data_IF_603213573954
#
_entry.id   IF_603213573954
#
_cell.length_a   1.000
_cell.length_b   1.000
_cell.length_c   1.000
_cell.angle_alpha   90.00
_cell.angle_beta   90.00
_cell.angle_gamma   90.00
#
_symmetry.space_group_name_H-M   'P 1'
#
loop_
_entity.id
_entity.type
_entity.pdbx_description
1 polymer ?
#
# COMPACT_ATOMS: atom_id res chain seq x y z
N UNK A 1 -3.38 25.46 5.18
CA UNK A 1 -3.93 23.97 5.06
C UNK A 1 -2.91 23.81 3.63
N UNK A 2 -2.94 22.27 4.01
CA UNK A 2 -2.36 21.34 3.16
C UNK A 2 -2.98 21.34 2.36
N UNK A 3 -2.34 21.12 0.52
CA UNK A 3 -3.09 21.11 -0.17
C UNK A 3 -3.03 19.54 -0.48
N UNK A 4 -3.84 18.74 -1.09
CA UNK A 4 -3.88 17.20 -1.59
C UNK A 4 -5.08 17.31 -2.52
N UNK A 5 -4.47 16.26 -3.76
CA UNK A 5 -5.38 15.82 -4.43
C UNK A 5 -6.01 14.71 -4.49
N UNK A 6 -7.65 14.85 -4.89
CA UNK A 6 -8.58 13.24 -4.11
C UNK A 6 -8.55 12.65 -5.63
N UNK A 7 -8.23 11.50 -5.63
CA UNK A 7 -9.01 10.12 -6.68
C UNK A 7 -10.14 9.66 -5.71
N UNK A 8 -10.69 9.17 -6.49
CA UNK A 8 -12.31 8.61 -6.64
C UNK A 8 -12.40 7.99 -7.70
N UNK A 9 -12.44 6.49 -7.55
CA UNK A 9 -12.77 5.67 -8.70
C UNK A 9 -12.97 4.11 -8.57
N UNK A 10 -13.68 3.34 -9.16
CA UNK A 10 -14.16 2.26 -8.17
C UNK A 10 -14.66 1.42 -9.84
N UNK A 11 -14.92 -0.24 -9.34
CA UNK A 11 -15.13 -0.64 -10.26
C UNK A 11 -15.78 -1.83 -9.68
N UNK A 12 -15.97 -3.05 -10.47
CA UNK A 12 -16.83 -4.44 -10.66
C UNK A 12 -15.40 -5.58 -10.54
N UNK A 13 -14.52 -5.31 -10.69
CA UNK A 13 -13.25 -6.12 -10.61
C UNK A 13 -12.68 -5.94 -9.24
N UNK A 14 -13.06 -6.64 -8.31
CA UNK A 14 -12.71 -6.58 -6.78
C UNK A 14 -11.61 -7.70 -6.29
N UNK A 15 -10.50 -7.24 -5.84
CA UNK A 15 -9.77 -8.52 -5.80
C UNK A 15 -9.51 -8.77 -4.01
N UNK A 16 -10.92 -9.60 -3.57
CA UNK A 16 -11.03 -9.12 -1.94
C UNK A 16 -9.53 -9.95 -1.10
N UNK A 17 -8.89 -10.85 -1.58
CA UNK A 17 -7.61 -11.50 -1.43
C UNK A 17 -6.65 -10.38 -1.18
N UNK A 18 -6.31 -9.75 -2.37
CA UNK A 18 -5.91 -8.67 -2.13
C UNK A 18 -5.43 -7.68 -1.37
N UNK A 19 -6.86 -6.98 -1.26
CA UNK A 19 -7.52 -6.30 -0.43
C UNK A 19 -7.03 -6.34 1.41
N UNK A 20 -7.02 -8.09 1.49
CA UNK A 20 -7.06 -8.49 2.81
C UNK A 20 -5.74 -9.59 2.68
N UNK A 21 -4.86 -8.69 1.85
CA UNK A 21 -3.24 -9.40 1.84
C UNK A 21 -2.82 -10.65 2.08
N UNK A 22 -3.81 -11.54 1.74
CA UNK A 22 -4.03 -12.98 1.47
C UNK A 22 -2.84 -13.62 1.23
N UNK A 23 -1.78 -14.57 1.70
CA UNK A 23 -0.55 -14.71 1.16
C UNK A 23 -0.53 -15.36 -0.36
N UNK A 24 -0.54 -15.00 -1.33
CA UNK A 24 -0.05 -15.53 -2.63
C UNK A 24 -0.99 -14.70 -3.80
N UNK A 25 -2.20 -13.97 -2.68
CA UNK A 25 -2.79 -13.47 -3.34
C UNK A 25 -2.76 -11.74 -3.20
N UNK A 26 -1.31 -11.22 -2.85
CA UNK A 26 -0.54 -9.94 -3.09
C UNK A 26 -0.65 -9.36 -4.68
N UNK A 27 -1.01 -10.33 -5.31
CA UNK A 27 -0.74 -9.76 -6.98
C UNK A 27 0.45 -9.74 -7.35
N UNK A 28 1.21 -9.67 -8.63
CA UNK A 28 2.42 -9.95 -9.11
C UNK A 28 3.11 -7.80 -9.17
N UNK A 29 2.47 -7.26 -8.68
CA UNK A 29 2.52 -5.91 -8.05
C UNK A 29 4.19 -5.84 -7.39
N UNK A 30 4.87 -5.52 -8.04
CA UNK A 30 6.31 -5.02 -7.41
C UNK A 30 6.03 -3.87 -6.98
N UNK A 31 4.69 -3.24 -6.39
CA UNK A 31 4.72 -2.24 -5.61
C UNK A 31 4.47 -2.16 -4.34
N UNK A 32 4.43 -3.64 -3.83
CA UNK A 32 3.43 -4.20 -2.26
C UNK A 32 5.02 -4.53 -1.66
N UNK A 33 5.10 -3.90 -0.19
CA UNK A 33 6.09 -3.97 0.69
C UNK A 33 5.75 -4.87 1.83
N UNK A 34 6.01 -6.20 1.75
CA UNK A 34 5.22 -7.42 2.65
C UNK A 34 5.87 -6.99 4.13
N UNK A 35 6.90 -5.95 4.45
CA UNK A 35 7.55 -5.64 5.52
C UNK A 35 6.63 -4.50 6.30
N UNK A 36 6.07 -4.21 5.59
CA UNK A 36 5.11 -3.28 5.81
C UNK A 36 3.51 -3.16 6.07
N UNK A 37 3.17 -4.58 5.73
CA UNK A 37 1.88 -5.19 5.02
C UNK A 37 1.25 -5.02 7.01
N UNK A 38 1.59 -4.99 7.99
CA UNK A 38 1.40 -4.80 9.18
C UNK A 38 1.10 -3.73 10.01
N UNK A 39 1.22 -2.47 9.21
CA UNK A 39 0.68 -1.00 9.26
C UNK A 39 -0.61 -0.84 8.93
N UNK A 40 -0.98 -1.65 7.28
CA UNK A 40 -2.13 -1.55 6.97
C UNK A 40 -3.47 -1.22 8.47
N UNK A 41 -4.59 -0.98 7.51
CA UNK A 41 -5.95 -1.15 8.77
C UNK A 41 -6.79 -1.87 8.11
N UNK A 42 -7.46 -2.79 8.74
CA UNK A 42 -8.87 -3.11 8.42
C UNK A 42 -10.40 -1.88 9.22
N UNK A 43 -11.10 -1.62 8.66
CA UNK A 43 -11.84 -0.76 9.11
C UNK A 43 -13.38 -1.60 8.97
N UNK A 44 -13.45 -2.61 8.43
CA UNK A 44 -14.55 -3.54 8.21
C UNK A 44 -14.22 -4.59 7.54
N UNK A 45 -14.54 -5.56 7.68
CA UNK A 45 -14.00 -7.27 7.12
C UNK A 45 -15.30 -8.13 7.87
N UNK A 46 -16.30 -8.04 6.73
CA UNK A 46 -17.28 -8.88 6.77
C UNK A 46 -17.62 -10.27 5.95
N UNK A 47 -17.87 -11.13 6.20
CA UNK A 47 -18.07 -12.76 5.58
C UNK A 47 -19.26 -12.13 4.43
N UNK A 48 -19.16 -12.54 3.06
CA UNK A 48 -20.08 -11.41 1.73
C UNK A 48 -21.25 -12.62 1.64
N UNK A 49 -20.77 -13.85 2.32
CA UNK A 49 -22.12 -14.88 2.22
C UNK A 49 -23.24 -14.31 3.04
N UNK A 50 -22.62 -14.49 4.31
CA UNK A 50 -23.56 -13.85 5.33
C UNK A 50 -24.01 -12.50 4.94
N UNK A 51 -23.03 -11.55 5.04
CA UNK A 51 -24.05 -10.55 4.12
C UNK A 51 -25.00 -10.72 3.17
N UNK A 52 -24.84 -11.20 1.96
CA UNK A 52 -25.93 -11.63 1.37
C UNK A 52 -27.00 -12.18 1.72
N UNK A 53 -26.95 -12.95 3.27
CA UNK A 53 -27.95 -14.11 3.46
C UNK A 53 -29.20 -12.89 4.13
N UNK A 54 -27.99 -11.91 5.03
CA UNK A 54 -28.98 -10.54 6.10
C UNK A 54 -29.47 -9.84 5.10
N UNK A 55 -29.33 -9.73 3.85
CA UNK A 55 -29.64 -8.74 3.16
C UNK A 55 -30.69 -9.28 2.06
N UNK A 56 -30.55 -10.66 1.39
CA UNK A 56 -31.38 -10.66 0.67
C UNK A 56 -32.39 -12.39 1.11
N UNK A 57 -31.88 -13.02 2.19
CA UNK A 57 -32.95 -14.19 2.33
C UNK A 57 -34.39 -13.80 2.25
N UNK A 58 -34.47 -12.86 3.07
CA UNK A 58 -35.89 -12.59 3.48
C UNK A 58 -36.75 -12.73 2.04
N UNK A 59 -36.59 -11.18 1.10
CA UNK A 59 -37.03 -11.32 -0.20
C UNK A 59 -36.65 -12.38 -1.01
N UNK A 60 -36.02 -13.24 -1.11
CA UNK A 60 -35.90 -14.79 -1.29
C UNK A 60 -36.60 -15.46 -1.42
N UNK A 61 -36.92 -15.79 -0.14
CA UNK A 61 -37.93 -16.59 0.41
C UNK A 61 -39.31 -16.20 0.18
N UNK A 62 -39.40 -15.17 0.13
CA UNK A 62 -40.73 -14.43 -0.23
C UNK A 62 -41.23 -14.74 -1.82
N UNK A 63 -39.86 -14.16 -2.61
CA UNK A 63 -40.50 -14.77 -3.68
C UNK A 63 -40.49 -16.06 -4.55
N UNK A 64 -39.81 -16.95 -3.36
CA UNK A 64 -39.62 -18.89 -3.63
C UNK A 64 -41.29 -19.44 -3.08
N UNK A 65 -41.46 -18.35 -2.37
CA UNK A 65 -42.68 -19.07 -1.88
C UNK A 65 -44.41 -18.84 -3.17
N UNK A 66 -43.92 -18.10 -4.13
CA UNK A 66 -44.03 -17.21 -4.89
C UNK A 66 -44.26 -18.36 -6.44
N UNK A 67 -43.43 -18.77 -6.42
CA UNK A 67 -42.70 -19.85 -7.61
C UNK A 67 -43.49 -21.23 -7.24
N UNK A 68 -44.43 -21.32 -8.39
CA UNK A 68 -44.91 -22.71 -8.44
C UNK A 68 -43.80 -23.94 -9.21
N UNK A 69 -43.24 -23.83 -10.21
CA UNK A 69 -41.77 -24.59 -10.69
C UNK A 69 -40.66 -24.49 -9.58
N UNK A 70 -40.21 -25.44 -9.79
CA UNK A 70 -38.70 -25.52 -8.62
C UNK A 70 -37.88 -24.66 -9.30
N UNK A 71 -37.23 -24.79 -11.25
CA UNK A 71 -36.66 -24.50 -11.46
C UNK A 71 -36.43 -22.89 -11.65
N UNK A 72 -37.44 -22.02 -10.87
CA UNK A 72 -37.45 -20.87 -11.14
C UNK A 72 -37.21 -20.08 -9.48
N UNK A 73 -36.95 -21.49 -8.37
CA UNK A 73 -36.62 -20.74 -7.10
C UNK A 73 -35.31 -20.57 -6.89
N UNK A 74 -35.02 -19.67 -6.19
CA UNK A 74 -33.49 -19.58 -5.70
C UNK A 74 -33.25 -20.29 -4.80
N UNK A 75 -32.06 -21.22 -4.87
CA UNK A 75 -31.44 -21.68 -3.49
C UNK A 75 -30.52 -21.24 -3.07
N UNK A 76 -29.49 -20.49 -4.10
CA UNK A 76 -28.47 -19.34 -3.41
C UNK A 76 -28.56 -18.15 -4.25
N UNK A 77 -28.45 -17.32 -3.31
CA UNK A 77 -28.70 -15.81 -4.23
C UNK A 77 -27.46 -15.07 -4.46
N UNK A 78 -26.49 -16.10 -3.59
CA UNK A 78 -24.66 -15.15 -3.75
C UNK A 78 -24.43 -15.70 -5.29
N UNK A 79 -24.47 -17.10 -5.11
CA UNK A 79 -23.99 -17.77 -6.38
C UNK A 79 -24.84 -17.37 -7.31
N UNK A 80 -25.74 -17.04 -7.24
CA UNK A 80 -26.69 -16.81 -8.56
C UNK A 80 -26.19 -15.01 -8.86
N UNK A 81 -25.88 -14.55 -8.03
CA UNK A 81 -25.45 -13.20 -9.05
C UNK A 81 -23.81 -13.84 -8.73
N UNK A 82 -23.29 -14.12 -8.61
CA UNK A 82 -21.90 -14.38 -8.63
C UNK A 82 -21.39 -14.96 -9.93
N UNK A 83 -22.54 -15.84 -10.46
CA UNK A 83 -22.19 -16.30 -11.57
C UNK A 83 -22.97 -15.75 -13.48
N UNK A 84 -23.51 -14.19 -12.74
CA UNK A 84 -24.20 -13.68 -13.42
C UNK A 84 -23.13 -12.72 -14.44
N UNK A 85 -22.78 -13.36 -15.53
CA UNK A 85 -21.69 -12.23 -16.46
C UNK A 85 -22.19 -10.53 -16.56
N UNK A 86 -23.24 -10.03 -16.40
CA UNK A 86 -23.91 -8.78 -16.07
C UNK A 86 -23.70 -8.03 -14.63
N UNK A 87 -23.51 -8.70 -13.47
CA UNK A 87 -23.22 -8.44 -12.88
C UNK A 87 -22.23 -9.17 -11.40
N UNK A 88 -21.78 -8.12 -10.54
CA UNK A 88 -20.82 -8.21 -9.44
C UNK A 88 -21.88 -8.81 -8.00
N UNK A 89 -21.31 -9.47 -7.49
CA UNK A 89 -21.62 -10.10 -6.12
C UNK A 89 -21.61 -8.29 -4.89
N UNK A 90 -20.43 -8.06 -5.27
CA UNK A 90 -20.02 -6.53 -4.38
C UNK A 90 -19.00 -6.06 -5.22
N UNK A 91 -18.81 -5.05 -5.43
CA UNK A 91 -18.01 -3.18 -6.04
C UNK A 91 -17.23 -2.52 -5.29
N UNK A 92 -16.38 -2.14 -5.34
CA UNK A 92 -15.59 -1.56 -5.21
C UNK A 92 -15.22 0.03 -4.79
N UNK A 93 -14.65 0.83 -4.24
CA UNK A 93 -13.98 1.93 -4.74
C UNK A 93 -13.01 2.58 -3.95
N UNK A 94 -11.98 3.44 -4.45
CA UNK A 94 -11.11 3.34 -4.20
C UNK A 94 -10.83 4.78 -3.81
N UNK A 95 -10.85 5.17 -2.62
CA UNK A 95 -10.04 6.37 -2.19
C UNK A 95 -8.75 6.97 -1.80
N UNK A 96 -8.28 7.92 -2.51
CA UNK A 96 -6.81 8.25 -2.35
C UNK A 96 -6.82 9.98 -2.37
N UNK A 97 -5.67 10.04 -0.97
CA UNK A 97 -5.22 11.33 -1.13
C UNK A 97 -4.29 11.64 -1.40
N UNK A 98 -3.97 12.96 -2.20
CA UNK A 98 -2.26 12.82 -2.74
C UNK A 98 -2.02 11.97 -3.63
N UNK A 99 -0.76 11.80 -4.07
CA UNK A 99 -0.22 11.07 -4.58
C UNK A 99 1.67 10.72 -4.21
N UNK A 100 2.08 9.62 -5.43
CA UNK A 100 3.69 9.54 -4.87
C UNK A 100 4.68 10.49 -4.45
N UNK A 101 4.39 11.51 -4.28
CA UNK A 101 5.68 12.69 -4.84
C UNK A 101 4.92 13.86 -3.79
N UNK A 102 3.60 13.76 -3.16
CA UNK A 102 2.82 14.52 -2.25
C UNK A 102 2.28 13.42 -1.30
N UNK A 103 2.88 12.73 -0.83
CA UNK A 103 2.06 11.87 0.31
C UNK A 103 1.39 12.74 1.22
N UNK A 104 0.30 11.81 1.79
CA UNK A 104 -0.34 12.70 2.82
C UNK A 104 -0.07 11.59 4.47
N UNK A 105 0.30 11.96 5.31
CA UNK A 105 0.58 11.69 6.37
C UNK A 105 -0.68 10.20 6.57
N UNK A 106 0.15 9.39 7.33
CA UNK A 106 -0.88 8.09 7.87
C UNK A 106 -1.15 7.70 8.64
N UNK A 107 -1.19 8.88 9.51
CA UNK A 107 -2.04 8.78 10.57
C UNK A 107 -3.19 9.18 10.16
N UNK A 108 -3.44 10.84 9.65
CA UNK A 108 -4.34 11.65 9.70
C UNK A 108 -4.74 11.30 7.91
N UNK A 109 -4.34 10.15 7.46
CA UNK A 109 -4.96 9.26 6.79
C UNK A 109 -5.94 8.76 7.02
N UNK A 110 -5.55 7.99 8.51
CA UNK A 110 -6.35 7.06 8.65
C UNK A 110 -7.22 7.53 9.40
N UNK A 111 -7.37 8.43 9.95
CA UNK A 111 -8.42 9.39 11.19
C UNK A 111 -9.45 9.71 9.91
N UNK A 112 -9.58 10.43 9.29
CA UNK A 112 -10.05 10.69 8.02
C UNK A 112 -10.70 9.94 6.99
N UNK A 113 -10.15 8.90 6.53
CA UNK A 113 -10.76 7.29 6.73
C UNK A 113 -11.92 6.72 7.88
N UNK A 114 -11.63 6.38 8.74
CA UNK A 114 -12.43 5.78 10.10
C UNK A 114 -13.90 6.90 10.01
N UNK A 115 -13.49 8.45 10.27
CA UNK A 115 -14.73 9.24 10.12
C UNK A 115 -15.61 8.46 8.94
N UNK A 116 -15.09 8.92 7.65
CA UNK A 116 -15.78 8.82 6.58
C UNK A 116 -16.32 7.54 6.72
N UNK A 117 -15.28 6.45 6.90
CA UNK A 117 -16.57 5.12 6.61
C UNK A 117 -17.97 4.89 8.01
N UNK A 118 -17.60 5.66 9.52
CA UNK A 118 -18.07 5.54 10.22
C UNK A 118 -20.01 6.45 9.63
N UNK A 119 -19.75 7.22 9.07
CA UNK A 119 -20.95 7.78 8.57
C UNK A 119 -21.44 7.57 6.82
N UNK A 120 -20.66 6.42 7.13
CA UNK A 120 -20.92 5.88 5.35
C UNK A 120 -22.48 5.33 5.05
N UNK A 121 -22.60 4.76 5.87
CA UNK A 121 -24.06 3.97 5.96
C UNK A 121 -25.18 5.05 5.77
N UNK A 122 -24.98 6.35 6.96
CA UNK A 122 -26.14 7.40 6.90
C UNK A 122 -26.48 7.92 5.82
N UNK A 123 -25.10 7.82 4.88
CA UNK A 123 -25.13 8.82 3.58
C UNK A 123 -25.74 7.93 2.72
N UNK A 124 -25.06 6.40 2.49
CA UNK A 124 -25.26 5.36 1.09
C UNK A 124 -26.36 4.39 1.64
N UNK A 125 -27.55 4.45 2.52
CA UNK A 125 -28.12 3.83 2.73
C UNK A 125 -27.97 2.28 1.59
N UNK A 126 -28.18 2.11 0.52
CA UNK A 126 -28.39 1.67 -0.41
C UNK A 126 -26.84 0.89 -1.04
N UNK A 127 -25.76 1.08 -0.31
CA UNK A 127 -24.66 0.73 -0.04
C UNK A 127 -24.28 -0.12 1.01
N UNK A 128 -24.64 -1.28 0.88
CA UNK A 128 -24.09 -2.29 2.41
C UNK A 128 -22.30 -2.76 2.26
N UNK A 129 -21.75 -1.79 3.36
CA UNK A 129 -20.37 -1.91 4.13
C UNK A 129 -19.87 -3.30 3.70
N UNK A 130 -19.17 -4.08 3.18
CA UNK A 130 -18.73 -5.58 3.45
C UNK A 130 -16.30 -5.47 3.82
N UNK A 131 -16.63 -4.55 3.20
CA UNK A 131 -14.84 -3.99 3.34
C UNK A 131 -14.47 -2.80 3.29
N UNK A 132 -13.62 -2.04 4.71
CA UNK A 132 -12.98 -1.44 4.09
C UNK A 132 -11.17 -1.55 4.45
N UNK A 133 -10.54 -1.23 3.77
CA UNK A 133 -8.91 -1.76 3.79
C UNK A 133 -8.32 -0.71 3.61
N UNK A 134 -7.64 0.05 4.49
CA UNK A 134 -6.53 1.30 4.33
C UNK A 134 -4.85 0.73 4.23
N UNK A 135 -4.21 0.90 2.77
CA UNK A 135 -3.28 0.12 2.27
C UNK A 135 -2.00 1.38 2.60
N UNK A 136 -1.13 1.04 3.34
CA UNK A 136 -0.15 1.52 3.54
C UNK A 136 1.35 0.99 3.27
N UNK A 137 1.29 -0.05 2.53
CA UNK A 137 2.34 -1.13 2.38
C UNK A 137 2.59 -1.02 0.55
N UNK A 138 2.23 0.16 0.02
CA UNK A 138 2.83 0.35 -1.25
C UNK A 138 3.55 1.33 -1.40
N UNK A 139 3.53 1.66 -2.92
CA UNK A 139 5.01 2.57 -3.05
C UNK A 139 3.67 3.99 -3.26
N UNK A 140 2.47 3.98 -3.53
CA UNK A 140 1.41 4.49 -3.83
C UNK A 140 1.34 5.69 -2.51
N UNK A 141 0.68 6.66 -2.72
CA UNK A 141 -0.01 7.35 -1.13
C UNK A 141 -1.01 6.69 -0.80
N UNK A 142 -0.82 6.62 0.23
CA UNK A 142 -2.10 5.61 1.04
C UNK A 142 -3.27 5.86 0.36
N UNK A 143 -3.87 4.56 0.71
CA UNK A 143 -5.22 4.17 -0.03
C UNK A 143 -5.95 3.77 1.03
N UNK A 144 -7.37 3.56 0.55
CA UNK A 144 -8.22 3.03 1.16
C UNK A 144 -9.43 2.01 -0.11
N UNK A 145 -9.57 0.93 -0.08
CA UNK A 145 -10.53 -0.06 -0.60
C UNK A 145 -12.05 0.05 0.25
N UNK A 146 -12.75 0.75 -0.36
CA UNK A 146 -14.05 0.66 0.29
C UNK A 146 -14.81 -0.62 -0.88
N UNK A 147 -15.33 -1.42 0.09
CA UNK A 147 -16.12 -2.62 -0.77
C UNK A 147 -17.07 -3.04 -0.14
N UNK A 148 -18.41 -2.46 -1.04
CA UNK A 148 -19.60 -2.67 -0.91
C UNK A 148 -20.68 -3.74 -1.41
N UNK A 149 -21.89 -3.91 -0.80
CA UNK A 149 -23.05 -4.71 -1.70
C UNK A 149 -24.00 -4.04 -2.05
N UNK A 150 -25.03 -3.63 -3.67
CA UNK A 150 -25.48 -2.58 -3.66
C UNK A 150 -26.45 -3.62 -3.24
N UNK A 151 -28.00 -2.31 -2.69
CA UNK A 151 -28.93 -2.59 -2.54
C UNK A 151 -30.15 -2.31 -3.19
N UNK A 152 -31.25 -3.06 -3.79
CA UNK A 152 -31.91 -2.18 -4.48
C UNK A 152 -33.71 -2.31 -4.10
N UNK A 153 -34.35 -1.72 -4.06
CA UNK A 153 -35.89 -2.41 -4.47
C UNK A 153 -36.57 -2.25 -5.33
N UNK A 154 -37.50 -3.51 -5.77
CA UNK A 154 -38.41 -3.53 -6.97
C UNK A 154 -39.77 -4.09 -6.55
N UNK A 155 -40.93 -3.22 -6.91
CA UNK A 155 -41.89 -3.76 -6.74
C UNK A 155 -42.59 -5.14 -7.38
N UNK A 156 -41.85 -5.63 -8.24
CA UNK A 156 -42.13 -7.18 -8.37
C UNK A 156 -41.33 -7.84 -8.27
N UNK A 157 -41.27 -8.86 -8.59
CA UNK A 157 -40.34 -10.35 -8.56
C UNK A 157 -39.46 -10.54 -7.04
N UNK A 158 -38.65 -10.81 -7.12
CA UNK A 158 -37.53 -10.37 -6.01
C UNK A 158 -37.27 -8.83 -5.77
N UNK A 159 -38.05 -8.78 -4.38
CA UNK A 159 -38.64 -7.03 -4.12
C UNK A 159 -37.03 -6.56 -3.64
N UNK A 160 -35.97 -7.27 -2.90
CA UNK A 160 -35.04 -6.84 -2.78
C UNK A 160 -33.46 -7.40 -3.70
N UNK A 161 -32.54 -6.79 -4.37
CA UNK A 161 -32.16 -7.28 -4.72
C UNK A 161 -30.82 -6.36 -5.29
N UNK A 162 -29.24 -7.59 -5.61
CA UNK A 162 -28.05 -6.82 -5.51
C UNK A 162 -28.41 -6.24 -6.98
N UNK A 163 -28.10 -4.68 -7.02
CA UNK A 163 -28.19 -4.59 -8.71
C UNK A 163 -27.39 -2.89 -8.31
N UNK A 164 -26.59 -2.22 -8.75
CA UNK A 164 -25.94 -1.34 -8.58
C UNK A 164 -26.29 -0.18 -9.70
N UNK A 165 -26.80 -0.25 -10.37
CA UNK A 165 -27.12 0.86 -11.08
C UNK A 165 -28.58 1.39 -10.33
N UNK A 166 -29.86 0.58 -10.19
CA UNK A 166 -30.93 0.52 -9.21
C UNK A 166 -30.63 1.33 -7.86
N UNK A 167 -29.91 0.70 -7.12
CA UNK A 167 -29.48 1.10 -5.73
C UNK A 167 -28.99 2.64 -5.92
N UNK A 168 -27.60 3.08 -6.84
CA UNK A 168 -27.52 4.39 -7.45
C UNK A 168 -28.88 5.23 -7.47
N UNK A 169 -30.18 4.97 -8.61
CA UNK A 169 -30.46 5.53 -9.14
C UNK A 169 -31.80 6.16 -7.72
N UNK A 170 -32.30 5.04 -6.76
CA UNK A 170 -33.17 5.44 -5.44
C UNK A 170 -32.15 6.08 -4.63
N UNK A 171 -31.04 5.97 -4.47
CA UNK A 171 -30.35 6.61 -3.18
C UNK A 171 -29.97 8.28 -4.06
N UNK A 172 -29.82 8.36 -5.52
CA UNK A 172 -29.85 9.82 -6.02
C UNK A 172 -31.19 10.22 -6.33
N UNK A 173 -32.16 9.69 -6.49
CA UNK A 173 -33.07 10.32 -7.23
C UNK A 173 -32.83 10.39 -8.98
N UNK A 174 -32.00 10.46 -9.53
CA UNK A 174 -31.23 10.51 -10.63
C UNK A 174 -31.60 8.82 -11.79
N UNK A 175 -32.23 9.52 -12.59
CA UNK A 175 -31.96 7.78 -13.47
C UNK A 175 -30.99 7.96 -14.56
N UNK A 176 -30.32 7.31 -14.37
CA UNK A 176 -29.32 7.19 -15.27
C UNK A 176 -29.61 6.93 -16.93
N UNK A 177 -29.25 8.21 -17.79
CA UNK A 177 -29.53 8.40 -19.16
C UNK A 177 -28.67 7.98 -20.16
N UNK A 178 -27.22 7.53 -20.01
CA UNK A 178 -26.12 7.00 -21.19
C UNK A 178 -25.11 6.48 -19.85
N UNK A 179 -24.01 6.03 -20.56
CA UNK A 179 -22.91 5.99 -20.05
C UNK A 179 -22.28 6.72 -19.61
N UNK A 180 -22.68 8.11 -19.71
CA UNK A 180 -21.26 9.62 -19.24
C UNK A 180 -22.50 10.24 -18.18
N UNK A 181 -23.27 9.42 -18.26
CA UNK A 181 -24.77 10.57 -17.35
C UNK A 181 -25.22 9.37 -16.46
N UNK A 182 -24.64 8.98 -15.45
CA UNK A 182 -25.22 7.90 -14.31
C UNK A 182 -25.15 8.26 -13.29
N UNK A 183 -25.97 7.82 -12.70
CA UNK A 183 -27.04 8.18 -11.19
C UNK A 183 -25.62 7.58 -10.37
N UNK A 184 -25.27 6.99 -10.21
CA UNK A 184 -23.66 6.23 -9.88
C UNK A 184 -21.91 7.65 -10.25
N UNK A 185 -22.70 8.66 -11.40
CA UNK A 185 -21.54 9.67 -11.43
C UNK A 185 -22.07 10.85 -10.46
N UNK A 186 -23.05 11.13 -10.65
CA UNK A 186 -23.95 11.95 -9.52
C UNK A 186 -23.44 11.40 -8.20
N UNK A 187 -23.90 10.50 -7.69
CA UNK A 187 -23.10 9.72 -6.56
C UNK A 187 -21.51 10.15 -6.38
N UNK A 188 -20.62 9.55 -7.27
CA UNK A 188 -19.31 10.26 -7.33
C UNK A 188 -19.14 11.56 -6.48
N UNK A 189 -19.86 12.15 -7.00
CA UNK A 189 -19.86 13.75 -7.44
C UNK A 189 -20.08 14.40 -5.91
N UNK A 190 -21.17 13.76 -5.28
CA UNK A 190 -21.51 14.17 -3.84
C UNK A 190 -20.55 13.55 -2.60
N UNK A 191 -20.31 12.39 -2.99
CA UNK A 191 -19.15 11.79 -2.52
C UNK A 191 -17.50 12.22 -2.14
N UNK A 192 -17.66 12.87 -3.26
CA UNK A 192 -16.51 14.05 -3.66
C UNK A 192 -16.51 15.20 -2.95
N UNK A 193 -17.37 15.53 -3.06
CA UNK A 193 -17.74 17.15 -2.16
C UNK A 193 -17.65 16.66 -0.83
N UNK A 194 -18.16 15.71 -0.01
CA UNK A 194 -18.20 15.34 1.20
C UNK A 194 -16.88 14.89 1.27
N UNK A 195 -16.06 14.23 0.91
CA UNK A 195 -14.88 13.66 1.17
C UNK A 195 -13.77 15.07 1.59
N UNK A 196 -14.08 16.10 0.62
CA UNK A 196 -13.10 17.53 0.41
C UNK A 196 -13.71 18.01 1.83
N UNK A 197 -15.04 18.30 2.09
CA UNK A 197 -15.38 19.18 3.71
C UNK A 197 -15.18 18.04 4.80
N UNK A 198 -15.24 17.32 4.87
CA UNK A 198 -14.47 16.20 5.68
C UNK A 198 -12.51 16.31 5.77
N UNK A 199 -12.23 16.73 4.36
CA UNK A 199 -10.37 16.58 5.16
C UNK A 199 -10.30 18.44 5.31
N UNK A 200 -11.28 19.35 4.89
CA UNK A 200 -11.01 20.70 5.07
C UNK A 200 -11.10 20.57 6.82
N UNK A 201 -11.64 19.54 7.48
CA UNK A 201 -11.78 19.75 9.09
C UNK A 201 -10.69 19.18 9.48
N UNK A 202 -9.76 18.35 9.20
CA UNK A 202 -8.33 18.13 9.36
C UNK A 202 -7.19 19.07 8.72
N UNK A 203 -7.60 20.52 7.95
CA UNK A 203 -7.04 21.13 8.01
C UNK A 203 -6.25 20.81 6.03
N UNK A 204 -6.90 20.50 5.52
CA UNK A 204 -6.84 19.58 4.43
C UNK A 204 -7.20 20.43 3.02
N UNK A 205 -6.77 21.40 2.21
CA UNK A 205 -7.28 21.59 0.91
C UNK A 205 -7.48 20.71 0.02
N UNK A 206 -8.68 20.04 -0.93
CA UNK A 206 -8.89 19.09 -1.75
C UNK A 206 -8.70 20.01 -2.90
N UNK A 207 -7.62 20.33 -3.75
CA UNK A 207 -7.30 20.78 -5.02
C UNK A 207 -7.81 20.04 -5.97
N UNK A 208 -8.58 20.44 -7.51
CA UNK A 208 -8.73 19.76 -8.24
C UNK A 208 -7.53 19.44 -8.91
N UNK A 209 -6.99 18.45 -9.51
CA UNK A 209 -5.69 17.94 -10.14
C UNK A 209 -5.94 18.76 -11.61
N UNK A 210 -4.96 19.22 -11.93
CA UNK A 210 -4.90 19.99 -13.13
C UNK A 210 -5.30 19.23 -14.13
N UNK A 211 -6.84 19.37 -14.56
CA UNK A 211 -7.26 19.00 -15.76
C UNK A 211 -7.33 20.09 -16.74
N UNK A 212 -6.63 20.82 -16.83
CA UNK A 212 -6.07 21.75 -17.78
C UNK A 212 -6.25 21.30 -19.15
N UNK A 213 -7.01 20.97 -19.97
CA UNK A 213 -7.39 21.62 -21.34
C UNK A 213 -6.89 20.21 -22.37
N UNK A 214 -6.33 19.68 -21.90
CA UNK A 214 -5.90 18.34 -23.10
C UNK A 214 -7.01 17.84 -23.05
N UNK A 215 -7.49 18.29 -24.83
CA UNK A 215 -8.58 17.49 -25.49
C UNK A 215 -8.43 16.09 -25.10
N UNK A 216 -9.44 15.11 -24.89
CA UNK A 216 -9.92 14.16 -24.23
C UNK A 216 -9.16 12.81 -25.23
N UNK A 217 -7.74 12.61 -25.14
CA UNK A 217 -7.46 11.48 -25.48
C UNK A 217 -8.31 10.27 -25.51
N UNK A 218 -8.00 9.51 -26.36
CA UNK A 218 -9.06 8.47 -26.08
C UNK A 218 -8.51 7.49 -24.91
N UNK A 219 -9.71 7.16 -24.07
CA UNK A 219 -9.09 6.26 -22.89
C UNK A 219 -7.50 5.44 -23.04
N UNK A 220 -7.55 4.84 -24.34
CA UNK A 220 -6.85 4.17 -24.72
C UNK A 220 -5.58 4.61 -24.84
N UNK A 221 -5.45 5.86 -25.61
CA UNK A 221 -3.78 6.52 -25.42
C UNK A 221 -3.80 7.61 -24.25
N UNK A 222 -4.96 8.21 -23.62
CA UNK A 222 -4.17 8.49 -22.20
C UNK A 222 -3.53 7.54 -21.33
N UNK A 223 -4.17 6.11 -20.78
CA UNK A 223 -3.22 5.38 -20.37
C UNK A 223 -2.05 4.88 -20.88
N UNK A 224 -1.83 4.94 -22.22
CA UNK A 224 -0.42 4.42 -22.40
C UNK A 224 -0.01 5.66 -22.86
N UNK A 225 -0.02 6.84 -22.72
CA UNK A 225 1.15 8.39 -22.54
C UNK A 225 1.11 8.05 -21.01
N UNK A 226 0.11 8.27 -20.14
CA UNK A 226 0.04 8.11 -18.53
C UNK A 226 1.78 6.96 -18.24
N UNK A 227 1.48 5.67 -18.60
CA UNK A 227 2.01 4.62 -18.56
C UNK A 227 3.82 5.11 -18.76
N UNK A 228 3.94 5.68 -20.37
CA UNK A 228 5.02 6.12 -20.67
C UNK A 228 5.56 7.03 -19.81
N UNK A 229 4.67 7.93 -19.69
CA UNK A 229 5.55 8.87 -18.96
C UNK A 229 5.70 8.42 -17.61
N UNK A 230 5.21 7.71 -16.97
CA UNK A 230 5.30 6.84 -15.18
C UNK A 230 6.56 6.08 -15.54
N UNK A 231 6.97 5.48 -16.86
CA UNK A 231 7.81 4.80 -17.04
C UNK A 231 9.23 5.23 -17.24
N UNK A 232 8.69 6.61 -18.24
CA UNK A 232 9.98 7.30 -18.29
C UNK A 232 10.95 8.23 -16.41
N UNK A 233 9.42 8.56 -15.70
CA UNK A 233 9.85 9.11 -14.74
C UNK A 233 10.89 7.90 -13.62
N UNK A 234 10.20 6.67 -14.04
CA UNK A 234 10.76 5.56 -12.93
C UNK A 234 12.20 5.16 -13.44
N UNK A 235 12.76 5.13 -14.97
CA UNK A 235 13.51 5.16 -15.47
C UNK A 235 14.98 6.27 -14.88
N UNK A 236 14.35 7.81 -15.17
CA UNK A 236 14.84 9.17 -14.55
C UNK A 236 15.24 8.94 -13.07
N UNK A 237 14.23 8.14 -11.98
CA UNK A 237 14.46 7.93 -11.11
C UNK A 237 15.46 6.46 -10.25
N UNK A 238 15.39 5.68 -11.48
CA UNK A 238 16.58 4.57 -11.30
C UNK A 238 17.83 4.96 -11.38
N UNK A 239 17.78 5.92 -12.95
CA UNK A 239 19.07 6.46 -12.82
C UNK A 239 19.86 7.25 -12.03
N UNK A 240 18.87 8.15 -11.57
CA UNK A 240 19.76 9.01 -9.79
C UNK A 240 19.57 7.90 -8.65
N UNK A 241 19.14 7.13 -8.44
CA UNK A 241 19.46 6.33 -7.48
C UNK A 241 20.66 5.59 -7.97
N UNK A 242 20.82 5.23 -8.75
CA UNK A 242 22.28 4.33 -9.89
C UNK A 242 23.12 5.30 -9.39
N UNK A 243 22.89 6.51 -9.91
CA UNK A 243 24.25 7.43 -9.65
C UNK A 243 24.33 7.60 -8.39
N UNK A 244 23.61 7.79 -7.43
CA UNK A 244 23.30 8.45 -5.75
C UNK A 244 24.48 6.94 -5.30
N UNK A 245 24.04 5.74 -6.07
CA UNK A 245 24.81 4.18 -5.17
C UNK A 245 25.93 4.40 -5.53
N UNK A 246 26.24 4.49 -6.82
CA UNK A 246 27.52 4.09 -7.17
C UNK A 246 28.61 5.43 -6.80
N UNK A 247 27.96 6.41 -6.74
CA UNK A 247 28.85 7.69 -5.73
C UNK A 247 29.36 7.05 -4.37
N UNK A 248 28.12 6.78 -3.65
CA UNK A 248 27.84 5.86 -2.67
C UNK A 248 29.55 5.03 -2.25
N UNK A 249 29.06 4.00 -3.22
CA UNK A 249 29.97 3.05 -3.42
C UNK A 249 31.61 3.50 -3.37
N UNK A 250 31.55 4.26 -4.71
CA UNK A 250 33.12 4.85 -4.75
C UNK A 250 33.52 6.17 -3.25
N UNK A 251 33.00 6.16 -2.58
CA UNK A 251 33.31 7.07 -1.81
C UNK A 251 33.39 6.05 -0.34
N UNK A 252 32.82 5.15 -0.33
CA UNK A 252 32.91 3.64 0.85
C UNK A 252 33.91 3.22 0.05
N UNK A 253 34.52 2.86 -1.12
CA UNK A 253 35.65 2.58 -1.40
C UNK A 253 36.76 3.08 -1.06
N UNK A 254 36.90 4.59 -1.12
CA UNK A 254 37.54 5.66 -0.92
C UNK A 254 38.07 5.70 0.75
N UNK A 255 36.59 5.72 1.54
CA UNK A 255 37.06 5.52 2.92
C UNK A 255 37.76 4.17 3.39
N UNK A 256 37.35 3.30 2.99
CA UNK A 256 37.70 1.99 3.04
C UNK A 256 39.42 1.98 2.54
N UNK A 257 39.70 2.85 1.89
CA UNK A 257 41.34 2.48 1.20
C UNK A 257 42.00 3.37 2.13
N UNK A 258 41.31 4.80 2.81
CA UNK A 258 41.93 5.51 3.41
C UNK A 258 41.83 4.63 4.83
N UNK A 259 41.09 4.06 6.10
CA UNK A 259 41.08 3.37 6.44
C UNK A 259 42.07 2.08 6.70
N UNK A 260 42.30 1.62 5.68
CA UNK A 260 43.48 0.41 5.47
C UNK A 260 44.71 0.85 5.42
N UNK A 261 44.91 2.43 4.96
CA UNK A 261 45.46 3.16 5.01
C UNK A 261 46.46 3.20 6.63
N UNK A 262 45.24 4.10 7.06
CA UNK A 262 45.86 4.22 8.43
C UNK A 262 45.78 3.39 9.75
N UNK A 263 44.82 2.00 9.46
CA UNK A 263 45.48 0.75 9.82
C UNK A 263 46.66 -0.03 9.74
N UNK A 264 47.51 0.54 8.37
CA UNK A 264 49.11 0.11 8.01
C UNK A 264 49.69 0.96 8.81
N UNK A 265 49.33 2.22 8.79
CA UNK A 265 50.41 3.32 9.58
C UNK A 265 50.16 3.21 10.59
N UNK A 266 48.85 2.70 11.22
CA UNK A 266 48.68 2.73 13.04
C UNK A 266 49.52 0.90 13.05
N UNK A 267 49.43 -0.10 12.28
CA UNK A 267 49.58 -1.08 12.91
C UNK A 267 51.44 -0.94 12.68
N UNK A 268 51.91 -0.29 11.79
CA UNK A 268 53.37 -0.44 11.62
C UNK A 268 54.16 0.75 12.89
N UNK A 269 53.36 2.00 13.48
CA UNK A 269 53.67 2.78 14.69
C UNK A 269 53.33 1.76 16.41
N UNK A 270 52.48 0.88 15.69
CA UNK A 270 51.88 0.00 16.69
C UNK A 270 53.00 -1.03 17.24
N UNK A 271 53.40 -1.65 15.89
CA UNK A 271 54.82 -2.33 16.07
C UNK A 271 56.29 -1.96 16.61
N UNK A 272 56.46 -0.61 15.92
CA UNK A 272 57.38 0.20 16.69
C UNK A 272 57.00 0.37 18.27
N UNK A 273 56.24 0.71 18.67
CA UNK A 273 55.65 1.15 20.08
C UNK A 273 55.64 -0.31 20.77
N UNK A 274 55.12 -1.20 20.67
CA UNK A 274 54.66 -2.46 21.27
C UNK A 274 56.57 -3.23 22.03
N UNK A 275 57.24 -2.49 21.43
CA UNK A 275 58.66 -3.23 22.21
C UNK A 275 59.00 -1.94 23.26
N UNK A 276 58.49 -0.80 23.43
CA UNK A 276 58.71 -0.30 24.62
C UNK A 276 57.50 -0.35 25.60
N UNK A 277 56.05 -0.78 24.86
CA UNK A 277 55.43 -0.89 25.64
C UNK A 277 55.05 -2.28 26.79
N UNK A 278 56.06 -3.43 26.65
CA UNK A 278 55.66 -4.45 27.17
C UNK A 278 56.11 -4.49 28.67
N UNK A 279 57.38 -3.31 29.43
CA UNK A 279 57.30 -3.53 30.18
C UNK A 279 56.37 -2.65 31.24
N UNK A 280 55.16 -1.83 30.76
CA UNK A 280 54.15 -1.20 31.32
C UNK A 280 53.03 -2.07 31.25
N UNK A 281 53.11 -3.05 30.63
CA UNK A 281 51.83 -3.49 30.44
C UNK A 281 50.84 -3.72 31.69
N UNK A 282 51.68 -4.48 32.70
CA UNK A 282 51.29 -5.27 33.70
C UNK A 282 50.44 -4.15 34.32
N UNK A 283 50.67 -3.45 34.86
CA UNK A 283 50.14 -1.69 35.51
C UNK A 283 49.18 -1.25 35.01
N UNK A 284 48.92 -1.59 33.74
CA UNK A 284 47.72 -1.30 32.85
C UNK A 284 46.33 -1.99 33.00
N UNK A 285 46.63 -3.48 32.72
CA UNK A 285 45.46 -4.55 32.93
C UNK A 285 44.51 -4.29 33.80
N UNK A 286 45.12 -4.04 35.12
CA UNK A 286 44.07 -4.06 35.96
C UNK A 286 43.13 -2.62 36.12
N UNK A 287 43.79 -1.91 35.77
CA UNK A 287 43.15 -0.21 35.40
C UNK A 287 42.01 -0.48 34.07
N UNK A 288 42.24 -1.03 33.15
CA UNK A 288 41.74 -1.63 31.67
C UNK A 288 40.55 -2.58 31.69
N UNK A 289 40.43 -3.59 33.25
CA UNK A 289 39.55 -4.29 33.67
C UNK A 289 38.53 -3.76 33.85
N UNK A 290 38.39 -2.65 34.67
CA UNK A 290 37.62 -1.69 34.74
C UNK A 290 37.06 -0.92 33.80
N UNK A 291 37.91 -0.43 33.11
CA UNK A 291 37.27 0.40 31.92
C UNK A 291 35.99 -0.36 30.92
N UNK A 292 36.58 -1.76 30.93
CA UNK A 292 36.00 -2.76 29.84
C UNK A 292 34.58 -2.71 30.37
N UNK A 293 34.45 -3.59 31.40
CA UNK A 293 33.27 -3.45 32.70
C UNK A 293 32.63 -2.06 32.33
N UNK A 294 33.00 -1.13 32.05
CA UNK A 294 31.91 0.00 32.24
C UNK A 294 31.62 -0.09 30.41
N UNK A 295 32.56 -0.09 29.57
CA UNK A 295 32.42 0.04 27.87
C UNK A 295 31.45 -0.83 27.86
N UNK A 296 31.37 -1.91 28.17
CA UNK A 296 30.12 -3.31 27.75
C UNK A 296 29.24 -3.06 28.06
N UNK A 297 28.95 -1.95 29.24
CA UNK A 297 27.77 -1.59 30.16
C UNK A 297 27.02 -0.34 28.98
N UNK A 298 28.32 0.38 28.18
CA UNK A 298 27.68 1.60 27.26
C UNK A 298 27.72 0.58 25.91
N UNK A 299 28.53 -0.29 25.89
CA UNK A 299 27.80 -1.21 24.37
C UNK A 299 26.61 -2.13 24.78
N UNK A 300 26.51 -2.18 25.58
CA UNK A 300 25.18 -2.91 25.91
C UNK A 300 23.68 -1.78 25.23
N UNK A 301 23.92 -0.69 25.39
CA UNK A 301 22.82 0.43 24.98
C UNK A 301 22.91 0.85 23.52
N UNK A 302 24.22 0.75 22.97
CA UNK A 302 24.05 1.30 21.43
C UNK A 302 24.42 0.41 20.97
N UNK A 303 24.44 -0.65 21.04
CA UNK A 303 23.77 -2.02 20.27
C UNK A 303 22.44 -2.34 20.09
N UNK A 304 21.75 -1.64 21.49
CA UNK A 304 20.01 -1.53 21.48
C UNK A 304 19.43 -0.37 20.57
N UNK A 305 20.32 0.61 20.73
CA UNK A 305 20.10 2.07 19.91
C UNK A 305 20.33 1.29 18.37
N UNK A 306 21.65 0.94 17.98
CA UNK A 306 22.06 0.38 16.32
C UNK A 306 20.59 -0.54 16.01
N UNK A 307 20.35 -1.54 16.39
CA UNK A 307 19.54 -2.04 16.15
C UNK A 307 18.21 -1.64 15.78
N UNK A 308 18.09 -0.89 16.31
CA UNK A 308 16.65 0.14 16.21
C UNK A 308 17.24 1.26 14.52
N UNK A 309 18.47 1.64 14.56
CA UNK A 309 18.87 2.10 13.33
C UNK A 309 18.91 1.58 12.71
N UNK A 310 19.51 0.04 12.57
CA UNK A 310 19.92 -0.82 11.52
C UNK A 310 18.46 -1.52 10.76
N UNK A 311 17.64 -1.51 11.43
CA UNK A 311 16.11 -2.19 11.30
C UNK A 311 15.62 -0.83 10.01
N UNK A 312 15.65 0.03 10.50
CA UNK A 312 15.34 1.25 9.44
C UNK A 312 16.14 1.18 8.00
N UNK A 313 17.39 0.89 8.05
CA UNK A 313 18.13 1.19 7.02
C UNK A 313 17.69 0.20 6.21
N UNK A 314 17.76 -1.60 6.86
CA UNK A 314 17.73 -2.77 6.07
C UNK A 314 16.37 -2.90 5.64
N UNK A 315 15.27 -1.80 6.40
CA UNK A 315 14.21 -1.58 5.92
C UNK A 315 13.83 -1.06 4.53
N UNK A 316 15.20 0.03 4.54
CA UNK A 316 15.23 1.24 3.58
C UNK A 316 15.92 0.32 2.29
N UNK A 317 17.03 -0.16 2.51
CA UNK A 317 17.72 -1.04 1.26
C UNK A 317 16.92 -2.35 1.16
N UNK A 318 16.13 -3.03 1.83
CA UNK A 318 15.23 -4.24 0.71
C UNK A 318 14.48 -2.98 -0.20
N UNK A 319 13.88 -2.25 -0.02
CA UNK A 319 13.11 -1.73 -0.66
C UNK A 319 13.13 -0.89 -1.70
N UNK A 320 14.43 -0.83 -1.82
CA UNK A 320 15.18 0.15 -2.69
C UNK A 320 15.88 -1.19 -3.67
N UNK A 321 16.06 -2.30 -3.29
CA UNK A 321 16.37 -3.54 -4.13
C UNK A 321 15.51 -4.19 -4.49
N UNK A 322 14.17 -3.97 -4.13
CA UNK A 322 13.30 -4.95 -4.65
C UNK A 322 12.86 -4.05 -5.86
N UNK A 323 12.64 -2.51 -5.89
CA UNK A 323 12.09 -1.46 -7.09
C UNK A 323 13.12 -1.91 -8.10
N UNK A 324 14.64 -2.28 -7.63
CA UNK A 324 15.86 -2.28 -8.43
C UNK A 324 15.77 -3.84 -9.41
N UNK A 325 15.45 -4.85 -8.56
CA UNK A 325 15.16 -6.09 -9.27
C UNK A 325 13.86 -6.27 -10.45
N UNK A 326 12.66 -5.51 -10.03
CA UNK A 326 11.21 -5.57 -11.12
C UNK A 326 12.01 -4.53 -12.37
N UNK A 327 12.62 -3.45 -11.62
CA UNK A 327 13.25 -2.76 -13.53
C UNK A 327 14.09 -4.01 -13.95
N UNK A 328 15.26 -4.38 -13.06
CA UNK A 328 15.86 -5.29 -14.19
C UNK A 328 15.32 -6.43 -15.25
N UNK A 329 14.64 -6.97 -14.65
CA UNK A 329 13.43 -7.86 -15.00
C UNK A 329 12.86 -7.56 -16.14
N UNK A 330 12.09 -6.36 -16.12
CA UNK A 330 11.36 -5.51 -17.00
C UNK A 330 12.04 -5.25 -18.23
N UNK A 331 13.74 -4.93 -17.90
CA UNK A 331 14.55 -4.77 -19.06
C UNK A 331 15.86 -5.67 -19.86
N UNK A 332 15.21 -6.67 -19.30
CA UNK A 332 16.27 -7.98 -19.42
C UNK A 332 17.90 -7.87 -18.89
N UNK A 333 18.23 -7.17 -18.00
CA UNK A 333 19.78 -6.87 -17.42
C UNK A 333 20.00 -7.78 -16.70
N UNK A 334 20.94 -9.01 -16.38
CA UNK A 334 20.70 -10.18 -16.11
C UNK A 334 21.78 -9.87 -14.67
N UNK A 335 22.62 -8.93 -15.45
CA UNK A 335 23.85 -8.98 -14.45
C UNK A 335 23.30 -8.15 -13.09
N UNK A 336 22.50 -7.55 -12.65
CA UNK A 336 22.27 -6.96 -11.67
C UNK A 336 21.88 -7.92 -10.40
N UNK A 337 21.08 -9.00 -10.63
CA UNK A 337 20.20 -10.02 -9.63
C UNK A 337 21.55 -11.02 -8.88
N UNK A 338 22.32 -11.44 -10.08
CA UNK A 338 23.71 -11.90 -8.88
C UNK A 338 24.40 -10.83 -8.26
N UNK A 339 24.59 -9.92 -8.14
CA UNK A 339 25.40 -8.75 -7.37
C UNK A 339 24.65 -8.74 -6.07
N UNK A 340 23.18 -8.77 -6.33
CA UNK A 340 22.29 -8.17 -5.48
C UNK A 340 22.33 -9.78 -4.17
N UNK A 341 22.19 -10.67 -5.04
CA UNK A 341 22.13 -11.93 -4.33
C UNK A 341 23.52 -11.96 -3.71
N UNK A 342 24.64 -11.92 -3.99
CA UNK A 342 26.11 -11.90 -2.74
C UNK A 342 25.90 -10.62 -1.93
N UNK A 343 25.02 -9.70 -2.34
CA UNK A 343 25.09 -8.45 -1.13
C UNK A 343 23.79 -8.89 0.16
N UNK A 344 22.89 -9.71 -0.33
CA UNK A 344 22.24 -10.32 0.57
C UNK A 344 22.48 -11.11 1.13
N UNK A 345 23.53 -12.10 0.54
CA UNK A 345 24.45 -13.34 1.22
C UNK A 345 25.51 -12.63 2.65
N UNK A 346 26.25 -11.53 1.88
CA UNK A 346 26.92 -11.04 2.48
C UNK A 346 26.52 -10.28 3.86
N UNK A 347 25.47 -10.03 3.74
CA UNK A 347 24.37 -9.01 4.67
C UNK A 347 24.15 -10.23 5.89
N UNK A 348 22.94 -11.06 5.27
CA UNK A 348 22.96 -12.88 6.07
C UNK A 348 24.27 -13.48 6.77
N UNK A 349 25.50 -13.52 6.39
CA UNK A 349 26.35 -13.94 7.00
C UNK A 349 27.39 -12.85 7.97
N UNK A 350 27.16 -11.87 8.02
CA UNK A 350 27.12 -10.82 9.10
C UNK A 350 26.19 -11.06 9.85
N UNK A 351 25.00 -11.00 9.86
CA UNK A 351 23.98 -11.53 10.79
C UNK A 351 24.01 -12.56 11.25
N UNK A 352 24.37 -13.81 10.80
CA UNK A 352 24.22 -15.34 11.15
C UNK A 352 25.34 -15.61 11.98
N UNK A 353 26.17 -14.87 12.23
CA UNK A 353 27.49 -15.03 13.19
C UNK A 353 27.02 -14.25 14.32
N UNK A 354 25.95 -13.73 14.74
CA UNK A 354 25.50 -12.66 16.12
C UNK A 354 23.82 -13.97 17.08
N UNK A 355 23.88 -15.00 16.54
CA UNK A 355 23.05 -15.93 17.12
C UNK A 355 23.22 -16.40 18.13
#
# INVERSE_FOLDING_TARGET
>A
MENKTLSLHGGRQVALDHNRRIKGHEGKQSTIHPERTQNNVTLIDMDVKEAYKELFQEAVDEYNKNQRRSDRKITDYYSKIRDDKHKSPYYEYIFQLGNIRDRIDEETFIAICADYVMKFWERNPNLYPIGAYIHLDEDASPHMHMVYIPVAHYDTGQKVQASSNKAFEEMTGYKSKNKRDTAQIKWQESERQYIKELCAEYGIEIIDGDSKGEKSLSTARYKAKKEMEHALQKAEEAQNLERAANDRKTAAVKSIQQSEKQIRDAKKRAEEATKEAQEQAQKRIEEIDTEISDAEKRLAKIKHNMNQEYLEVTGRFEREMTELYALADKYGINEYSSLADRLMDEIDMVLGDER
#
